data_IF_983472648909
#
_entry.id   IF_983472648909
#
_cell.length_a   1.000
_cell.length_b   1.000
_cell.length_c   1.000
_cell.angle_alpha   90.00
_cell.angle_beta   90.00
_cell.angle_gamma   90.00
#
_symmetry.space_group_name_H-M   'P 1'
#
loop_
_entity.id
_entity.type
_entity.pdbx_description
1 polymer ?
#
# COMPACT_ATOMS: atom_id res chain seq x y z
N UNK A 1 -53.21 28.97 69.37
CA UNK A 1 -53.54 27.18 69.09
C UNK A 1 -53.69 27.67 67.46
N UNK A 2 -54.65 28.15 66.98
CA UNK A 2 -55.19 28.55 65.30
C UNK A 2 -53.85 28.73 64.51
N UNK A 3 -53.46 29.96 64.73
CA UNK A 3 -52.45 30.41 63.94
C UNK A 3 -51.16 29.64 63.78
N UNK A 4 -50.73 28.93 64.85
CA UNK A 4 -49.87 27.95 64.85
C UNK A 4 -50.08 26.71 63.64
N UNK A 5 -50.82 26.33 63.53
CA UNK A 5 -52.18 25.06 62.87
C UNK A 5 -52.06 25.54 61.51
N UNK A 6 -52.50 26.80 61.17
CA UNK A 6 -52.35 27.45 59.61
C UNK A 6 -51.26 27.48 59.43
N UNK A 7 -49.89 27.70 59.93
CA UNK A 7 -48.45 27.93 59.49
C UNK A 7 -47.53 26.62 59.15
N UNK A 8 -48.21 25.47 60.10
CA UNK A 8 -47.94 24.58 59.91
C UNK A 8 -48.58 23.73 58.22
N UNK A 9 -49.63 24.08 58.20
CA UNK A 9 -50.27 23.65 56.79
C UNK A 9 -49.58 24.14 55.73
N UNK A 10 -49.64 25.77 55.71
CA UNK A 10 -49.22 26.61 54.68
C UNK A 10 -47.99 25.99 54.45
N UNK A 11 -46.17 25.97 55.79
CA UNK A 11 -45.42 25.64 54.79
C UNK A 11 -45.51 23.79 54.51
N UNK A 12 -46.17 23.24 55.32
CA UNK A 12 -46.41 21.47 54.72
C UNK A 12 -46.39 21.81 53.10
N UNK A 13 -47.90 22.84 52.53
CA UNK A 13 -48.50 23.05 51.19
C UNK A 13 -46.96 22.88 50.50
N UNK A 14 -46.45 24.15 51.15
CA UNK A 14 -45.01 24.56 49.87
C UNK A 14 -44.23 23.64 49.85
N UNK A 15 -43.93 23.02 50.75
CA UNK A 15 -42.93 21.89 50.58
C UNK A 15 -43.35 20.50 49.80
N UNK A 16 -44.66 20.42 49.66
CA UNK A 16 -45.36 19.56 48.93
C UNK A 16 -45.17 19.87 47.39
N UNK A 17 -45.21 21.51 47.40
CA UNK A 17 -45.64 22.00 46.16
C UNK A 17 -44.17 21.68 45.13
N UNK A 18 -43.25 22.50 46.48
CA UNK A 18 -41.80 21.93 46.02
C UNK A 18 -41.10 21.21 45.84
N UNK A 19 -41.58 20.28 46.39
CA UNK A 19 -41.26 18.94 46.35
C UNK A 19 -41.38 18.75 44.76
N UNK A 20 -43.43 19.00 44.43
CA UNK A 20 -43.50 18.19 42.81
C UNK A 20 -42.95 19.22 42.29
N UNK A 21 -42.97 20.48 42.04
CA UNK A 21 -41.77 21.19 40.89
C UNK A 21 -40.25 20.84 40.78
N UNK A 22 -39.88 19.84 42.05
CA UNK A 22 -38.55 19.59 41.41
C UNK A 22 -37.99 17.94 40.86
N UNK A 23 -39.50 17.70 40.59
CA UNK A 23 -39.21 16.50 39.91
C UNK A 23 -39.62 16.39 38.48
N UNK A 24 -39.34 17.46 38.16
CA UNK A 24 -39.53 18.38 36.71
C UNK A 24 -37.77 18.90 35.99
N UNK A 25 -36.80 18.32 36.39
CA UNK A 25 -36.12 19.07 35.84
C UNK A 25 -35.16 17.52 34.82
N UNK A 26 -35.10 17.29 34.07
CA UNK A 26 -34.13 16.69 33.21
C UNK A 26 -34.00 14.95 33.24
N UNK A 27 -35.01 14.00 33.40
CA UNK A 27 -34.74 12.76 32.79
C UNK A 27 -35.69 12.78 31.67
N UNK A 28 -34.68 13.13 30.62
CA UNK A 28 -34.99 12.51 28.98
C UNK A 28 -34.42 11.25 29.20
N UNK A 29 -34.97 10.33 29.23
CA UNK A 29 -34.83 8.81 28.79
C UNK A 29 -33.42 8.85 27.39
N UNK A 30 -32.68 8.42 28.23
CA UNK A 30 -31.23 8.39 26.97
C UNK A 30 -32.24 7.14 26.00
N UNK A 31 -32.25 7.97 24.29
CA UNK A 31 -33.02 6.99 23.64
C UNK A 31 -31.62 6.62 23.13
N UNK A 32 -31.96 5.57 22.05
CA UNK A 32 -30.99 5.22 21.12
C UNK A 32 -31.16 6.56 19.51
N UNK A 33 -31.64 7.26 19.73
CA UNK A 33 -31.47 7.71 18.58
C UNK A 33 -30.22 8.97 18.91
N UNK A 34 -30.01 9.40 20.14
CA UNK A 34 -29.16 10.02 20.66
C UNK A 34 -27.56 9.93 20.87
N UNK A 35 -27.78 7.95 21.35
CA UNK A 35 -26.68 7.17 21.98
C UNK A 35 -25.71 6.40 20.72
N UNK A 36 -24.40 7.20 20.97
CA UNK A 36 -23.58 6.52 20.20
C UNK A 36 -22.39 5.48 20.55
N UNK A 37 -22.82 4.04 20.34
CA UNK A 37 -22.15 3.04 20.35
C UNK A 37 -20.93 2.93 19.72
N UNK A 38 -20.32 2.20 20.63
CA UNK A 38 -18.67 1.70 19.95
C UNK A 38 -19.56 0.99 18.63
N UNK A 39 -18.13 1.06 17.78
CA UNK A 39 -18.28 0.34 16.38
C UNK A 39 -18.72 -1.45 16.54
N UNK A 40 -19.74 -1.65 16.02
CA UNK A 40 -20.11 -2.95 16.20
C UNK A 40 -21.33 -3.53 16.86
N UNK A 41 -21.34 -2.50 18.47
CA UNK A 41 -22.68 -3.04 18.83
C UNK A 41 -23.83 -2.22 18.40
N UNK A 42 -25.01 -2.85 18.83
CA UNK A 42 -26.02 -1.93 18.43
C UNK A 42 -26.90 -1.52 19.96
N UNK A 43 -27.45 0.07 19.54
CA UNK A 43 -28.37 -0.01 20.58
C UNK A 43 -29.51 -0.26 20.79
N UNK A 44 -30.12 -0.83 22.43
CA UNK A 44 -31.41 -1.30 22.40
C UNK A 44 -31.79 -0.25 24.05
N UNK A 45 -33.06 -0.51 24.17
CA UNK A 45 -33.68 0.74 25.18
C UNK A 45 -33.83 -0.35 25.99
N UNK A 46 -33.54 -0.65 27.53
CA UNK A 46 -33.88 -1.39 28.29
C UNK A 46 -34.34 -0.73 29.57
N UNK A 47 -35.27 -0.96 29.80
CA UNK A 47 -35.86 -0.05 31.38
C UNK A 47 -35.98 1.64 31.11
N UNK A 48 -36.63 1.69 30.01
CA UNK A 48 -35.99 3.54 29.87
C UNK A 48 -34.46 3.86 29.90
N UNK A 49 -33.95 3.38 29.52
CA UNK A 49 -32.65 3.59 29.44
C UNK A 49 -31.80 2.48 27.71
N UNK A 50 -30.76 3.68 27.31
CA UNK A 50 -30.34 3.16 26.03
C UNK A 50 -29.30 2.14 26.78
N UNK A 51 -29.03 1.12 26.45
CA UNK A 51 -27.87 0.09 26.42
C UNK A 51 -27.05 -0.09 25.08
N UNK A 52 -25.75 0.25 24.96
CA UNK A 52 -25.34 -0.48 23.39
C UNK A 52 -24.84 -2.24 23.91
N UNK A 53 -25.47 -3.10 23.90
CA UNK A 53 -25.23 -4.63 23.13
C UNK A 53 -24.76 -5.16 22.25
N UNK A 54 -23.53 -6.14 22.63
CA UNK A 54 -23.32 -6.83 21.15
C UNK A 54 -24.06 -7.86 20.42
N UNK A 55 -24.55 -7.99 19.20
CA UNK A 55 -25.49 -8.68 18.48
C UNK A 55 -25.37 -10.30 19.46
N UNK A 56 -26.85 -11.00 19.36
CA UNK A 56 -26.87 -12.07 19.91
C UNK A 56 -26.10 -13.28 19.78
N UNK A 57 -25.25 -13.07 18.84
CA UNK A 57 -24.50 -14.18 18.48
C UNK A 57 -23.04 -14.11 19.17
N UNK A 58 -23.29 -13.31 19.96
CA UNK A 58 -21.98 -12.99 21.32
C UNK A 58 -21.95 -13.70 22.42
N UNK A 59 -22.19 -15.08 22.41
CA UNK A 59 -22.11 -16.02 22.98
C UNK A 59 -20.43 -15.61 23.95
N UNK A 60 -20.41 -15.79 25.33
CA UNK A 60 -18.97 -15.23 25.71
C UNK A 60 -18.34 -16.46 25.25
N UNK A 61 -18.58 -17.77 25.08
CA UNK A 61 -17.80 -18.78 24.64
C UNK A 61 -17.98 -19.06 23.23
N UNK A 62 -18.42 -17.78 22.13
CA UNK A 62 -18.34 -17.73 20.79
C UNK A 62 -16.96 -16.53 20.18
N UNK A 63 -16.71 -15.96 21.64
CA UNK A 63 -15.19 -14.91 21.40
C UNK A 63 -14.25 -15.35 21.55
N UNK A 64 -14.13 -16.97 21.62
CA UNK A 64 -12.62 -17.73 21.15
C UNK A 64 -12.46 -18.27 20.21
N UNK A 65 -11.97 -17.73 19.51
CA UNK A 65 -11.44 -18.58 17.60
C UNK A 65 -10.86 -19.56 18.10
N UNK A 66 -11.42 -20.76 17.10
CA UNK A 66 -10.78 -21.92 17.77
C UNK A 66 -8.98 -22.30 17.26
N UNK A 67 -8.59 -21.44 16.67
CA UNK A 67 -7.34 -21.50 16.09
C UNK A 67 -6.14 -20.30 16.95
N UNK A 68 -5.04 -20.30 17.18
CA UNK A 68 -3.91 -19.09 18.10
C UNK A 68 -4.03 -18.17 16.93
N UNK A 69 -3.53 -17.11 17.33
CA UNK A 69 -3.52 -15.87 16.88
C UNK A 69 -4.86 -15.14 16.02
N UNK A 70 -5.99 -16.03 16.13
CA UNK A 70 -6.83 -15.69 15.31
C UNK A 70 -7.98 -14.41 16.71
N UNK A 71 -8.28 -13.42 16.02
CA UNK A 71 -8.76 -12.46 17.04
C UNK A 71 -10.51 -12.62 16.45
N UNK A 72 -11.34 -12.45 17.21
CA UNK A 72 -13.03 -12.16 16.83
C UNK A 72 -13.03 -10.28 16.39
N UNK A 73 -12.61 -10.73 15.22
CA UNK A 73 -13.20 -8.99 14.65
C UNK A 73 -14.48 -8.83 14.32
N UNK A 74 -15.36 -7.42 14.97
CA UNK A 74 -16.34 -7.36 14.74
C UNK A 74 -16.31 -6.38 13.56
N UNK A 75 -15.90 -6.29 12.76
CA UNK A 75 -15.11 -5.51 11.90
C UNK A 75 -14.26 -6.04 10.99
N UNK A 76 -14.27 -7.38 10.14
CA UNK A 76 -13.05 -7.82 9.75
C UNK A 76 -12.96 -7.12 8.29
N UNK A 77 -11.67 -7.84 7.99
CA UNK A 77 -11.26 -6.61 6.45
C UNK A 77 -11.57 -7.81 5.91
N UNK A 78 -12.17 -7.21 4.45
CA UNK A 78 -12.72 -7.96 3.40
C UNK A 78 -11.57 -9.07 2.93
N UNK A 79 -10.76 -8.64 2.43
CA UNK A 79 -9.46 -8.89 1.60
C UNK A 79 -8.79 -8.91 3.37
N UNK A 80 -8.64 -9.87 3.85
CA UNK A 80 -7.72 -10.35 5.28
C UNK A 80 -5.54 -10.37 4.12
N UNK A 81 -5.14 -9.90 4.95
CA UNK A 81 -3.60 -9.93 4.32
C UNK A 81 -3.39 -11.70 4.65
N UNK A 82 -3.09 -12.16 3.48
CA UNK A 82 -2.31 -13.85 3.77
C UNK A 82 -1.01 -13.87 3.57
N UNK A 83 -0.17 -14.96 3.30
CA UNK A 83 0.99 -15.22 2.77
C UNK A 83 1.25 -15.48 1.42
N UNK A 84 2.13 -14.16 0.84
CA UNK A 84 2.17 -13.61 -0.57
C UNK A 84 1.47 -12.29 -0.76
N UNK A 85 0.40 -12.50 -0.07
CA UNK A 85 -0.64 -11.04 -0.57
C UNK A 85 -1.06 -10.14 1.06
N UNK A 86 0.45 -9.76 1.16
CA UNK A 86 0.50 -8.77 2.52
C UNK A 86 -0.09 -7.23 2.40
N UNK A 87 -1.01 -6.77 1.80
CA UNK A 87 -0.94 -5.70 0.95
C UNK A 87 -2.43 -5.37 0.52
N UNK A 88 -3.31 -6.27 1.06
CA UNK A 88 -5.33 -6.28 0.35
C UNK A 88 -5.50 -4.73 0.38
N UNK A 89 -5.86 -4.18 -0.59
CA UNK A 89 -6.29 -2.74 -1.42
C UNK A 89 -7.57 -2.39 -0.23
N UNK A 90 -6.57 -1.14 0.30
CA UNK A 90 -7.29 -0.86 1.10
C UNK A 90 -8.67 -0.16 1.24
N UNK A 91 -10.11 -1.30 0.64
CA UNK A 91 -11.27 -0.71 0.99
C UNK A 91 -11.60 -0.55 2.49
N UNK A 92 -12.05 0.73 2.71
CA UNK A 92 -12.56 1.34 3.90
C UNK A 92 -13.83 0.46 4.11
N UNK A 93 -14.37 -1.11 3.96
CA UNK A 93 -15.31 -1.44 4.20
C UNK A 93 -15.36 -2.49 5.46
N UNK A 94 -16.37 -2.33 6.08
CA UNK A 94 -16.51 -3.16 7.05
C UNK A 94 -17.19 -4.62 6.67
N UNK A 95 -16.04 -5.32 6.88
CA UNK A 95 -16.27 -7.29 6.42
C UNK A 95 -17.07 -7.72 7.90
N UNK A 96 -18.10 -8.96 7.22
CA UNK A 96 -18.71 -9.39 8.31
C UNK A 96 -17.81 -9.62 10.14
N UNK A 97 -18.60 -9.78 10.86
CA UNK A 97 -18.25 -10.25 12.14
C UNK A 97 -17.86 -11.80 12.12
N UNK A 98 -16.16 -11.87 12.15
CA UNK A 98 -15.60 -13.11 12.38
C UNK A 98 -14.37 -13.49 13.25
N UNK A 99 -13.89 -14.31 13.53
CA UNK A 99 -12.56 -14.82 13.40
C UNK A 99 -11.68 -14.38 12.48
N UNK A 100 -10.75 -13.58 12.21
CA UNK A 100 -9.57 -13.40 11.51
C UNK A 100 -7.89 -13.23 12.00
N UNK A 101 -7.00 -13.27 11.64
CA UNK A 101 -5.37 -13.22 11.72
C UNK A 101 -5.87 -11.93 12.62
N UNK A 102 -4.72 -11.87 14.00
CA UNK A 102 -4.56 -10.60 14.18
C UNK A 102 -3.62 -10.12 13.57
N UNK A 103 -3.51 -8.38 14.04
CA UNK A 103 -2.87 -7.97 13.26
C UNK A 103 -0.90 -7.83 13.27
N UNK A 104 -0.54 -8.52 12.74
CA UNK A 104 0.42 -8.88 11.79
C UNK A 104 1.11 -10.24 11.82
N UNK A 105 -0.49 -10.90 11.92
CA UNK A 105 -0.38 -12.56 11.55
C UNK A 105 -0.78 -12.34 10.19
N UNK A 106 -0.73 -13.44 9.31
CA UNK A 106 -0.87 -13.56 8.05
C UNK A 106 -1.40 -15.58 8.11
N UNK A 107 -2.12 -15.52 6.80
CA UNK A 107 -3.23 -16.51 6.93
C UNK A 107 -2.36 -17.31 5.76
N UNK A 108 -1.73 -18.86 5.92
CA UNK A 108 -1.22 -19.90 5.26
C UNK A 108 -2.20 -19.89 4.38
N UNK A 109 -1.56 -21.13 3.69
CA UNK A 109 -2.40 -22.45 2.72
C UNK A 109 -2.61 -23.42 3.61
N UNK A 110 -2.47 -23.55 4.74
CA UNK A 110 -2.93 -24.43 5.53
C UNK A 110 -4.22 -23.94 6.45
N UNK A 111 -4.31 -22.85 6.44
CA UNK A 111 -5.32 -21.77 6.82
C UNK A 111 -5.38 -21.38 8.48
N UNK A 112 -3.80 -21.50 8.91
CA UNK A 112 -3.62 -21.05 10.31
C UNK A 112 -2.78 -19.34 9.90
N UNK A 113 -3.25 -18.77 11.05
CA UNK A 113 -2.55 -17.32 11.07
C UNK A 113 -1.15 -17.22 11.94
N UNK A 114 -0.12 -16.95 10.98
CA UNK A 114 1.47 -17.41 11.01
C UNK A 114 1.53 -15.97 11.39
N UNK A 115 3.19 -15.99 11.82
CA UNK A 115 4.40 -14.76 12.02
C UNK A 115 4.70 -14.34 10.26
N UNK A 116 4.74 -12.93 9.72
CA UNK A 116 5.04 -13.19 8.45
C UNK A 116 6.63 -14.31 7.97
N UNK A 117 7.58 -13.85 9.18
CA UNK A 117 8.66 -15.18 9.13
C UNK A 117 8.13 -16.51 8.88
N UNK A 118 7.19 -17.29 9.38
CA UNK A 118 6.67 -18.44 9.26
C UNK A 118 5.84 -18.73 7.99
N UNK A 119 5.41 -17.67 7.13
CA UNK A 119 5.01 -17.78 6.01
C UNK A 119 6.26 -18.27 5.28
N UNK A 120 6.18 -19.50 4.34
CA UNK A 120 6.01 -20.17 3.32
C UNK A 120 6.23 -19.86 2.54
N UNK A 121 5.30 -18.43 2.27
CA UNK A 121 4.52 -18.01 0.84
C UNK A 121 5.14 -16.71 0.47
N UNK A 122 6.13 -16.86 0.60
CA UNK A 122 7.20 -16.14 -0.06
C UNK A 122 8.29 -16.85 -0.97
N UNK A 123 8.53 -16.29 -2.49
CA UNK A 123 9.01 -16.91 -3.30
C UNK A 123 10.18 -17.65 -3.28
N UNK A 124 11.25 -18.30 -3.84
CA UNK A 124 12.23 -18.40 -3.79
C UNK A 124 13.45 -17.30 -3.39
N UNK A 125 14.06 -17.43 -2.85
CA UNK A 125 15.23 -16.45 -2.57
C UNK A 125 14.10 -14.85 -1.71
N UNK A 126 13.15 -14.56 -1.65
CA UNK A 126 12.57 -14.00 -0.90
C UNK A 126 12.52 -13.72 0.59
N UNK A 127 12.16 -12.68 1.49
CA UNK A 127 11.88 -13.03 3.03
C UNK A 127 10.55 -11.82 2.76
N UNK A 128 10.05 -12.14 4.28
CA UNK A 128 9.17 -11.14 4.43
C UNK A 128 9.51 -10.50 5.49
N UNK A 129 9.42 -8.81 5.49
CA UNK A 129 9.65 -7.63 6.10
C UNK A 129 8.42 -6.90 6.35
N UNK A 130 8.43 -6.66 7.54
CA UNK A 130 7.31 -5.51 7.65
C UNK A 130 7.48 -4.26 7.77
N UNK A 131 8.59 -4.02 7.08
CA UNK A 131 9.34 -2.34 6.86
C UNK A 131 10.01 -3.20 4.97
N UNK A 132 9.18 -2.87 4.01
CA UNK A 132 9.91 -3.03 3.24
C UNK A 132 10.77 -1.48 2.57
N UNK A 133 11.45 -1.52 1.91
CA UNK A 133 12.25 -0.68 0.88
C UNK A 133 11.86 -0.27 -0.10
N UNK A 134 11.81 1.46 -0.14
CA UNK A 134 11.51 2.08 -1.65
C UNK A 134 12.60 1.79 -2.27
N UNK A 135 13.63 1.22 -2.07
CA UNK A 135 15.12 1.29 -2.70
C UNK A 135 15.61 0.03 -2.77
N UNK A 136 13.87 -0.53 -2.69
CA UNK A 136 14.56 -2.31 -3.08
C UNK A 136 15.27 -2.93 -4.34
N UNK A 137 16.60 -3.70 -4.37
CA UNK A 137 17.48 -3.58 -5.39
C UNK A 137 17.11 -4.64 -6.32
N UNK A 138 16.85 -4.08 -7.58
CA UNK A 138 16.49 -4.82 -9.07
C UNK A 138 17.45 -4.75 -10.04
N UNK A 139 16.76 -5.87 -10.89
CA UNK A 139 18.00 -6.39 -11.92
C UNK A 139 18.35 -4.65 -12.95
N UNK A 140 19.50 -4.20 -12.60
CA UNK A 140 20.27 -3.30 -13.65
C UNK A 140 20.22 -1.87 -13.03
N UNK A 141 19.64 -2.26 -11.71
CA UNK A 141 19.29 -0.77 -10.36
C UNK A 141 19.74 -1.71 -9.11
N UNK A 142 21.06 -1.41 -8.79
CA UNK A 142 21.32 -2.11 -8.00
C UNK A 142 22.19 -0.79 -6.14
N UNK A 143 21.09 0.07 -6.71
CA UNK A 143 21.61 1.12 -5.48
C UNK A 143 21.28 0.36 -4.24
N UNK A 144 22.15 0.83 -3.18
CA UNK A 144 22.28 0.26 -1.64
C UNK A 144 21.07 0.89 -0.60
N UNK A 145 20.53 -0.28 -0.38
CA UNK A 145 19.62 0.01 0.52
C UNK A 145 19.55 1.04 1.43
N UNK A 146 20.61 1.41 1.71
CA UNK A 146 20.72 2.24 2.68
C UNK A 146 20.46 3.42 2.50
N UNK A 147 20.19 4.32 1.14
CA UNK A 147 19.77 4.90 1.25
C UNK A 147 18.27 5.74 1.24
N UNK A 148 17.41 4.62 1.31
CA UNK A 148 15.94 4.19 1.37
C UNK A 148 15.61 4.34 3.08
N UNK A 149 15.40 4.83 3.86
CA UNK A 149 15.32 5.15 5.22
C UNK A 149 13.65 4.95 5.80
N UNK A 150 12.86 4.97 4.44
CA UNK A 150 11.20 5.48 4.94
C UNK A 150 10.95 4.00 4.70
N UNK A 151 9.77 3.33 5.38
CA UNK A 151 9.54 1.76 5.66
C UNK A 151 7.94 2.33 4.70
N UNK A 152 7.83 1.01 3.63
CA UNK A 152 6.93 0.82 2.94
C UNK A 152 6.60 0.01 3.50
N UNK A 153 4.98 -0.60 2.71
CA UNK A 153 4.09 -2.14 3.31
C UNK A 153 4.75 -3.30 3.73
N UNK A 154 4.60 -3.62 4.31
CA UNK A 154 4.83 -5.21 4.75
C UNK A 154 4.84 -6.11 3.49
N UNK A 155 5.95 -6.91 3.02
CA UNK A 155 5.82 -7.27 1.64
C UNK A 155 6.54 -8.35 1.79
N UNK A 156 6.61 -9.40 0.98
CA UNK A 156 8.28 -10.42 0.67
C UNK A 156 9.14 -9.09 -0.41
N UNK A 157 10.20 -9.25 0.12
CA UNK A 157 11.55 -8.75 -0.58
C UNK A 157 12.73 -9.66 -0.91
N UNK A 158 13.20 -8.96 -1.94
CA UNK A 158 14.52 -10.06 -2.32
C UNK A 158 15.15 -10.05 -0.88
N UNK A 159 15.87 -11.30 -0.44
CA UNK A 159 17.09 -11.17 0.89
C UNK A 159 18.59 -10.41 -0.16
N UNK A 160 19.23 -10.50 1.11
CA UNK A 160 20.73 -9.52 1.09
C UNK A 160 21.22 -10.38 -0.02
N UNK A 161 21.45 -9.74 -1.07
CA UNK A 161 22.22 -10.81 -2.66
C UNK A 161 21.47 -10.80 -3.26
N UNK A 162 20.38 -10.52 -3.57
CA UNK A 162 19.37 -10.98 -4.80
C UNK A 162 18.75 -9.70 -5.04
N UNK A 163 18.08 -9.74 -6.30
CA UNK A 163 17.65 -8.48 -7.31
C UNK A 163 16.43 -8.89 -7.80
N UNK A 164 15.55 -7.99 -7.56
CA UNK A 164 13.87 -8.38 -8.02
C UNK A 164 14.34 -8.58 -10.18
N UNK A 165 13.72 -9.33 -10.50
CA UNK A 165 13.90 -9.49 -11.69
C UNK A 165 12.50 -8.60 -12.53
N UNK A 166 12.09 -8.73 -13.70
CA UNK A 166 11.33 -8.31 -14.64
C UNK A 166 9.73 -8.84 -14.20
N UNK A 167 9.50 -10.08 -13.91
CA UNK A 167 8.67 -10.70 -13.62
C UNK A 167 8.36 -11.20 -11.74
N UNK A 168 9.57 -10.37 -11.16
CA UNK A 168 8.94 -10.35 -9.64
C UNK A 168 9.39 -11.72 -9.43
N UNK A 169 10.54 -12.24 -9.41
CA UNK A 169 11.25 -13.03 -9.11
C UNK A 169 12.92 -12.66 -8.25
N UNK A 170 13.59 -13.09 -7.45
CA UNK A 170 14.59 -12.96 -6.69
C UNK A 170 15.47 -13.80 -7.08
N UNK A 171 16.36 -13.26 -8.05
CA UNK A 171 17.39 -13.77 -8.94
C UNK A 171 18.80 -13.26 -8.43
N UNK A 172 19.90 -13.92 -8.61
CA UNK A 172 21.24 -13.54 -8.31
C UNK A 172 21.78 -12.81 -9.31
N UNK A 173 22.89 -12.15 -9.28
CA UNK A 173 23.18 -11.11 -10.02
C UNK A 173 24.07 -11.64 -11.38
N UNK A 174 24.32 -12.59 -11.59
CA UNK A 174 24.60 -13.80 -12.19
C UNK A 174 23.37 -13.73 -13.05
N UNK A 175 22.33 -14.26 -12.60
CA UNK A 175 21.46 -14.20 -13.40
C UNK A 175 20.66 -13.47 -13.97
N UNK A 176 20.82 -11.58 -12.92
CA UNK A 176 20.43 -10.67 -13.31
C UNK A 176 21.05 -10.58 -15.38
N UNK A 177 22.33 -11.19 -15.15
CA UNK A 177 23.27 -10.39 -15.72
C UNK A 177 23.49 -12.15 -17.24
N UNK A 178 23.10 -12.81 -16.71
CA UNK A 178 22.71 -14.24 -18.14
C UNK A 178 22.00 -13.51 -19.42
N UNK A 179 22.63 -13.65 -20.19
CA UNK A 179 22.24 -13.26 -21.43
C UNK A 179 21.05 -14.09 -21.41
N UNK A 180 19.65 -13.40 -21.12
CA UNK A 180 18.61 -14.13 -21.67
C UNK A 180 18.58 -14.98 -22.98
N UNK A 181 18.81 -16.54 -23.18
CA UNK A 181 18.63 -17.08 -24.39
C UNK A 181 17.29 -16.56 -25.09
N UNK A 182 17.76 -16.21 -26.43
CA UNK A 182 16.82 -15.71 -27.34
C UNK A 182 15.09 -15.56 -27.57
N UNK A 183 14.40 -16.16 -26.36
CA UNK A 183 13.15 -16.41 -26.93
C UNK A 183 12.46 -14.73 -27.11
N UNK A 184 12.50 -14.26 -28.22
CA UNK A 184 11.46 -12.94 -28.61
C UNK A 184 12.03 -12.18 -27.74
N UNK A 185 13.43 -11.71 -27.77
CA UNK A 185 13.58 -10.39 -28.81
C UNK A 185 14.00 -10.18 -29.65
N UNK A 186 13.29 -10.05 -30.76
CA UNK A 186 12.85 -9.63 -32.43
C UNK A 186 14.60 -8.92 -32.02
N UNK A 187 15.69 -9.53 -32.38
CA UNK A 187 16.80 -8.74 -32.25
C UNK A 187 16.75 -7.41 -32.99
N UNK A 188 16.75 -6.16 -32.25
CA UNK A 188 16.32 -5.02 -32.43
C UNK A 188 17.24 -4.55 -33.69
N UNK A 189 16.98 -4.78 -34.90
CA UNK A 189 17.46 -4.63 -36.17
C UNK A 189 17.34 -3.10 -36.25
N UNK A 190 18.58 -2.84 -35.83
CA UNK A 190 18.44 -1.61 -36.15
C UNK A 190 18.45 -0.88 -37.05
N UNK A 191 18.33 0.09 -37.91
CA UNK A 191 18.54 0.56 -39.45
C UNK A 191 20.25 0.37 -39.47
N UNK A 192 20.43 0.72 -40.42
CA UNK A 192 22.04 0.66 -40.90
C UNK A 192 22.34 1.85 -39.73
N UNK A 193 23.73 1.37 -39.63
CA UNK A 193 24.99 2.40 -39.01
C UNK A 193 24.24 2.73 -37.25
N UNK A 194 23.35 1.83 -36.82
CA UNK A 194 22.84 2.22 -35.60
C UNK A 194 23.51 0.68 -34.53
N UNK A 195 23.64 0.50 -33.55
CA UNK A 195 23.87 0.01 -32.28
C UNK A 195 22.20 0.09 -31.40
N UNK A 196 22.24 -0.82 -30.96
CA UNK A 196 20.98 -0.54 -29.84
C UNK A 196 21.51 -0.35 -28.45
N UNK A 197 21.00 0.39 -27.87
CA UNK A 197 21.48 0.78 -26.50
C UNK A 197 20.10 0.83 -25.29
N UNK A 198 20.71 0.04 -24.58
CA UNK A 198 19.45 -0.06 -22.85
C UNK A 198 19.83 1.50 -22.46
N UNK A 199 20.61 2.68 -22.34
CA UNK A 199 20.93 3.89 -22.19
C UNK A 199 21.48 4.68 -22.97
N UNK A 200 20.36 5.15 -23.79
CA UNK A 200 21.47 6.32 -25.20
C UNK A 200 21.90 6.47 -24.25
N UNK A 201 22.51 7.76 -25.14
CA UNK A 201 22.97 8.52 -25.12
C UNK A 201 22.40 10.24 -24.76
N UNK A 202 22.94 11.04 -23.84
CA UNK A 202 21.73 11.94 -23.79
C UNK A 202 22.46 13.39 -25.03
N UNK A 203 23.38 13.34 -25.21
CA UNK A 203 23.81 14.15 -26.31
C UNK A 203 24.20 13.19 -27.79
N UNK A 204 23.20 13.11 -28.36
CA UNK A 204 23.34 12.22 -29.79
C UNK A 204 24.05 13.23 -30.62
N UNK A 205 24.93 12.35 -31.59
CA UNK A 205 25.85 13.12 -32.54
C UNK A 205 24.53 13.72 -34.01
N UNK A 206 24.73 15.06 -34.09
CA UNK A 206 23.56 15.47 -35.36
C UNK A 206 24.49 16.08 -36.31
N UNK A 207 23.93 15.94 -37.24
CA UNK A 207 24.93 16.69 -38.51
C UNK A 207 24.47 17.97 -38.43
N UNK A 208 25.75 18.90 -38.54
CA UNK A 208 25.93 20.82 -38.53
C UNK A 208 25.82 20.90 -36.90
N UNK A 209 25.99 20.08 -36.00
CA UNK A 209 25.97 20.37 -34.86
C UNK A 209 27.22 20.02 -34.17
N UNK A 210 28.11 21.02 -33.80
CA UNK A 210 29.36 20.63 -33.06
C UNK A 210 29.25 19.47 -32.25
N UNK A 211 29.91 17.91 -32.54
CA UNK A 211 30.56 16.97 -31.56
C UNK A 211 30.66 17.17 -29.83
N UNK A 212 29.77 16.53 -29.22
CA UNK A 212 29.69 17.02 -27.68
C UNK A 212 30.98 16.53 -27.39
N UNK A 213 31.78 17.70 -26.78
CA UNK A 213 33.27 17.13 -26.39
C UNK A 213 33.15 16.47 -25.18
N UNK A 214 32.16 16.54 -24.25
CA UNK A 214 31.67 15.36 -23.36
C UNK A 214 30.23 15.38 -22.71
N UNK A 215 29.88 14.16 -22.38
CA UNK A 215 28.36 13.76 -21.50
C UNK A 215 28.50 13.53 -21.01
N UNK A 216 27.09 13.99 -20.22
CA UNK A 216 27.07 13.09 -18.50
C UNK A 216 26.78 11.33 -18.76
N UNK A 217 26.94 10.71 -17.49
CA UNK A 217 26.72 9.65 -17.45
C UNK A 217 25.29 9.19 -17.78
N UNK A 218 24.81 10.16 -17.57
CA UNK A 218 22.69 10.11 -17.37
C UNK A 218 22.50 9.68 -18.65
N UNK A 219 21.38 8.34 -18.48
CA UNK A 219 21.05 8.06 -19.90
C UNK A 219 19.77 9.17 -20.66
N UNK A 220 20.17 9.40 -21.75
CA UNK A 220 18.87 9.76 -22.57
C UNK A 220 17.61 9.63 -22.74
N UNK A 221 16.96 8.98 -21.67
CA UNK A 221 15.60 8.62 -22.05
C UNK A 221 15.99 6.91 -22.36
N UNK A 222 14.47 6.42 -22.64
CA UNK A 222 14.60 5.04 -22.50
C UNK A 222 15.20 4.34 -23.81
N UNK A 223 15.37 2.78 -23.48
CA UNK A 223 16.16 1.91 -24.42
C UNK A 223 16.03 1.81 -25.67
N UNK A 224 16.60 2.45 -27.02
CA UNK A 224 16.44 2.89 -28.21
C UNK A 224 17.82 2.43 -29.16
N UNK A 225 17.38 2.16 -30.47
CA UNK A 225 18.75 2.51 -31.19
C UNK A 225 19.25 4.30 -31.15
N UNK A 226 20.42 3.80 -31.02
CA UNK A 226 21.34 4.77 -31.38
C UNK A 226 22.50 4.78 -32.35
N UNK A 227 23.31 6.17 -33.13
CA UNK A 227 24.07 6.29 -33.78
C UNK A 227 25.36 5.46 -33.53
N UNK A 228 25.99 4.48 -34.25
CA UNK A 228 27.43 3.84 -33.64
C UNK A 228 28.15 5.00 -33.73
N UNK A 229 29.69 4.79 -33.12
CA UNK A 229 30.33 6.03 -32.91
C UNK A 229 30.82 6.26 -34.24
N UNK A 230 31.18 7.62 -34.56
CA UNK A 230 31.49 7.98 -36.24
C UNK A 230 30.35 8.24 -36.94
N UNK A 231 29.13 8.21 -36.27
CA UNK A 231 28.13 8.86 -37.31
C UNK A 231 26.95 9.38 -36.95
N UNK A 232 26.20 10.16 -37.60
CA UNK A 232 25.37 11.29 -37.24
C UNK A 232 24.44 11.22 -37.57
N UNK A 233 23.14 11.46 -36.70
CA UNK A 233 21.87 11.62 -37.03
C UNK A 233 21.55 12.91 -38.36
N UNK A 234 21.07 12.52 -39.37
CA UNK A 234 21.24 13.16 -40.41
C UNK A 234 19.17 14.17 -39.98
N UNK A 235 18.56 14.63 -41.16
CA UNK A 235 17.38 15.40 -40.72
C UNK A 235 16.23 14.36 -40.22
N UNK A 236 16.45 13.15 -41.85
CA UNK A 236 15.21 12.36 -41.18
C UNK A 236 15.87 11.19 -40.58
N UNK A 237 16.56 11.27 -39.33
CA UNK A 237 16.63 10.85 -38.37
C UNK A 237 18.08 9.28 -38.90
N UNK A 238 18.42 9.11 -40.00
CA UNK A 238 19.31 8.06 -40.20
C UNK A 238 20.60 8.73 -39.67
N UNK A 239 21.76 7.97 -39.27
CA UNK A 239 22.58 7.67 -38.76
C UNK A 239 23.69 7.47 -40.53
N UNK A 240 24.21 8.88 -40.63
CA UNK A 240 25.30 9.05 -41.68
C UNK A 240 26.47 9.62 -41.48
N UNK A 241 27.55 9.08 -42.01
CA UNK A 241 29.13 9.59 -41.90
C UNK A 241 28.83 10.89 -41.81
N UNK A 242 30.03 11.38 -41.37
CA UNK A 242 30.17 12.92 -41.34
C UNK A 242 30.57 13.50 -42.93
N UNK A 243 30.89 13.03 -43.71
CA UNK A 243 30.97 13.29 -45.23
C UNK A 243 29.73 13.44 -45.63
N UNK A 244 28.87 12.53 -45.32
CA UNK A 244 27.37 12.05 -46.12
C UNK A 244 26.59 13.52 -45.28
N UNK A 245 27.03 13.92 -44.23
CA UNK A 245 26.28 15.02 -43.62
C UNK A 245 25.95 16.22 -44.88
N UNK A 246 27.10 16.74 -45.22
CA UNK A 246 27.40 17.64 -46.18
C UNK A 246 26.60 17.90 -47.72
N UNK A 247 26.02 16.06 -47.88
CA UNK A 247 25.23 16.44 -49.21
C UNK A 247 23.22 16.72 -48.86
N UNK A 248 23.18 16.03 -47.42
CA UNK A 248 21.63 15.97 -47.12
C UNK A 248 21.14 16.99 -45.99
N UNK A 249 21.72 18.04 -45.76
CA UNK A 249 21.31 18.99 -45.22
C UNK A 249 21.17 20.88 -45.93
N UNK A 250 21.80 20.31 -47.16
CA UNK A 250 21.27 21.76 -48.27
C UNK A 250 20.05 22.17 -48.36
N UNK A 251 18.90 21.81 -47.05
CA UNK A 251 17.88 22.89 -47.60
C UNK A 251 16.72 23.57 -46.31
N UNK A 252 17.91 24.30 -45.83
CA UNK A 252 17.31 26.19 -45.45
C UNK A 252 18.23 26.87 -45.53
N UNK A 253 18.23 27.10 -46.99
CA UNK A 253 19.37 28.62 -47.23
C UNK A 253 18.27 29.39 -47.41
#
# INVERSE_FOLDING_TARGET
FLRQKMNLLMILTIAVFAAMTAAQEGFEPETCETTVCPIGSNCTVKYLASECVLPPNSDPKAQRCPKSNYIFKMCSKEYPPKCGDYTPTFEKICGAQKCQCDDGFYLNDAGDCVTGEECEGCKKNQIFTTCSSACAPKCGEYLPIRLCRECGPPKCVCKVGFYENSNGDCVTREECEKPRDPITVKRRQCPKNQKYSGCPSSCPAICGLPEPISCTRDCGGDAKCECKEGFFYDSNGDCVTKQECNKSDIMWA
#
